data_IF_126022210382
#
_entry.id   IF_126022210382
#
_cell.length_a   1.000
_cell.length_b   1.000
_cell.length_c   1.000
_cell.angle_alpha   90.00
_cell.angle_beta   90.00
_cell.angle_gamma   90.00
#
_symmetry.space_group_name_H-M   'P 1'
#
loop_
_entity.id
_entity.type
_entity.pdbx_description
1 polymer ?
#
# COMPACT_ATOMS: atom_id res chain seq x y z
N UNK A 1 -26.06 -11.73 10.72
CA UNK A 1 -25.14 -10.60 9.85
C UNK A 1 -24.19 -9.91 10.92
N UNK A 2 -22.77 -10.16 10.88
CA UNK A 2 -21.56 -9.29 11.85
C UNK A 2 -21.94 -8.18 11.09
N UNK A 3 -22.03 -7.13 11.90
CA UNK A 3 -22.15 -5.43 11.60
C UNK A 3 -20.88 -5.06 11.99
N UNK A 4 -19.73 -5.12 11.54
CA UNK A 4 -18.61 -4.41 11.45
C UNK A 4 -18.37 -2.80 11.75
N UNK A 5 -17.79 -2.73 12.43
CA UNK A 5 -18.21 -1.63 13.42
C UNK A 5 -17.92 -0.27 12.09
N UNK A 6 -18.75 0.56 12.47
CA UNK A 6 -18.48 1.64 11.81
C UNK A 6 -17.63 2.94 12.12
N UNK A 7 -16.90 2.71 11.01
CA UNK A 7 -15.79 4.01 12.04
C UNK A 7 -16.05 5.32 11.37
N UNK A 8 -15.47 6.52 12.05
CA UNK A 8 -15.80 7.54 12.03
C UNK A 8 -15.79 8.30 10.59
N UNK A 9 -14.40 8.35 9.95
CA UNK A 9 -13.87 8.23 8.78
C UNK A 9 -14.51 7.42 7.75
N UNK A 10 -14.80 6.19 7.47
CA UNK A 10 -15.19 5.82 6.39
C UNK A 10 -16.67 5.76 5.49
N UNK A 11 -16.41 6.16 4.14
CA UNK A 11 -17.78 6.48 3.75
C UNK A 11 -19.13 5.11 4.35
N UNK A 12 -20.34 5.61 3.71
CA UNK A 12 -21.29 4.86 3.71
C UNK A 12 -21.33 3.29 3.01
N UNK A 13 -20.85 3.39 1.87
CA UNK A 13 -20.25 2.83 0.98
C UNK A 13 -18.41 2.98 0.81
N UNK A 14 -18.15 1.53 0.98
CA UNK A 14 -16.15 0.91 0.90
C UNK A 14 -16.41 0.41 0.03
N UNK A 15 -17.22 0.67 -1.62
CA UNK A 15 -16.98 0.19 -3.06
C UNK A 15 -17.81 -1.36 -3.33
N UNK A 16 -18.52 -1.50 -2.21
CA UNK A 16 -19.79 -2.85 -2.15
C UNK A 16 -20.30 -2.80 -3.02
N UNK A 17 -20.48 -3.40 -4.37
CA UNK A 17 -21.45 -3.42 -5.71
C UNK A 17 -21.42 -2.71 -6.36
N UNK A 18 -19.80 -1.80 -6.81
CA UNK A 18 -19.52 -1.11 -7.68
C UNK A 18 -18.14 -2.08 -8.46
N UNK A 19 -18.00 -0.99 -9.84
CA UNK A 19 -17.10 -1.47 -10.43
C UNK A 19 -16.21 -0.14 -10.17
N UNK A 20 -14.54 -0.41 -9.75
CA UNK A 20 -13.96 0.35 -9.01
C UNK A 20 -12.79 0.64 -10.36
N UNK A 21 -12.14 0.99 -10.73
CA UNK A 21 -11.08 1.75 -11.51
C UNK A 21 -9.90 2.01 -10.71
N UNK A 22 -8.79 1.43 -10.41
CA UNK A 22 -7.80 1.94 -9.74
C UNK A 22 -7.00 2.82 -10.39
N UNK A 23 -7.02 2.56 -11.82
CA UNK A 23 -6.05 3.62 -12.53
C UNK A 23 -6.55 5.22 -12.75
N UNK A 24 -8.03 5.15 -12.52
CA UNK A 24 -8.77 6.07 -12.71
C UNK A 24 -8.40 6.76 -11.25
N UNK A 25 -8.66 6.32 -10.34
CA UNK A 25 -8.88 6.38 -9.34
C UNK A 25 -6.97 7.26 -8.87
N UNK A 26 -5.99 6.70 -8.89
CA UNK A 26 -4.44 7.48 -8.37
C UNK A 26 -4.66 8.25 -9.61
N UNK A 27 -5.46 9.02 -10.36
CA UNK A 27 -5.48 10.29 -11.30
C UNK A 27 -5.87 11.41 -10.05
N UNK A 28 -6.51 11.25 -8.96
CA UNK A 28 -6.91 11.98 -8.48
C UNK A 28 -5.97 12.12 -6.41
N UNK A 29 -4.86 11.57 -7.22
CA UNK A 29 -3.53 11.97 -6.36
C UNK A 29 -2.58 12.88 -6.69
N UNK A 30 -2.22 13.92 -5.78
CA UNK A 30 -1.70 15.15 -6.10
C UNK A 30 -0.10 14.56 -5.72
N UNK A 31 0.51 14.46 -6.12
CA UNK A 31 2.08 13.88 -5.88
C UNK A 31 2.61 11.97 -5.41
N UNK A 32 3.32 12.27 -4.67
CA UNK A 32 3.54 10.80 -4.47
C UNK A 32 3.94 10.29 -2.73
N UNK A 33 3.76 9.21 -2.87
CA UNK A 33 3.92 8.46 -1.48
C UNK A 33 2.58 9.04 -0.68
N UNK A 34 1.76 9.05 -1.04
CA UNK A 34 0.29 9.53 -0.63
C UNK A 34 -0.44 8.08 -0.95
N UNK A 35 -0.71 7.28 -0.15
CA UNK A 35 -1.88 6.32 -0.25
C UNK A 35 -2.90 6.61 0.01
N UNK A 36 -3.87 6.35 -0.91
CA UNK A 36 -5.44 6.72 -0.74
C UNK A 36 -6.36 5.77 -0.81
N UNK A 37 -7.01 5.14 -0.15
CA UNK A 37 -8.36 4.04 0.16
C UNK A 37 -9.16 4.46 -1.23
N UNK A 38 -9.42 3.06 -1.63
CA UNK A 38 -10.37 3.29 -2.71
C UNK A 38 -11.30 1.82 -2.64
N UNK A 39 -11.50 0.88 -1.71
CA UNK A 39 -12.01 0.16 -1.51
C UNK A 39 -11.66 -0.69 -0.06
N UNK A 40 -12.26 -1.08 0.68
CA UNK A 40 -12.36 -2.04 2.05
C UNK A 40 -13.15 -3.38 1.88
N UNK A 41 -12.71 -4.46 1.90
CA UNK A 41 -13.28 -5.60 1.84
C UNK A 41 -12.97 -5.73 3.70
N UNK A 42 -13.69 -6.40 3.95
CA UNK A 42 -14.05 -6.40 5.73
C UNK A 42 -13.30 -5.89 6.04
N UNK A 43 -11.67 -6.26 6.91
CA UNK A 43 -10.95 -4.90 7.50
C UNK A 43 -9.44 -4.76 6.78
N UNK A 44 -9.89 -5.09 5.46
CA UNK A 44 -8.74 -4.75 4.42
C UNK A 44 -8.90 -3.84 3.34
N UNK A 45 -8.34 -2.99 3.10
CA UNK A 45 -8.02 -1.31 2.31
C UNK A 45 -7.24 -2.02 1.59
N UNK A 46 -8.13 -2.11 0.34
CA UNK A 46 -7.34 -1.30 -1.39
C UNK A 46 -7.00 -0.32 -1.23
N UNK A 47 -5.59 -0.05 -1.48
CA UNK A 47 -4.62 1.82 -1.26
C UNK A 47 -4.37 1.62 -2.62
N UNK A 48 -4.67 3.25 -3.11
CA UNK A 48 -3.79 3.32 -4.49
C UNK A 48 -2.65 4.28 -4.11
N UNK A 49 -1.31 4.67 -4.99
CA UNK A 49 -0.03 5.44 -4.44
C UNK A 49 0.40 5.81 -5.73
N UNK A 50 1.06 6.89 -6.01
CA UNK A 50 1.92 6.71 -7.34
C UNK A 50 3.71 7.29 -6.17
N UNK A 51 4.61 6.23 -6.72
CA UNK A 51 5.64 6.73 -5.81
C UNK A 51 7.34 6.73 -6.95
N UNK A 52 7.42 7.06 -6.78
CA UNK A 52 9.49 7.61 -7.23
C UNK A 52 10.57 7.36 -6.67
N UNK A 53 12.01 7.37 -6.76
CA UNK A 53 12.79 7.24 -6.12
C UNK A 53 12.93 6.08 -4.78
N UNK A 54 13.02 6.20 -3.38
CA UNK A 54 13.35 5.27 -2.68
C UNK A 54 12.23 5.49 -1.46
N UNK A 55 11.85 4.36 -0.86
CA UNK A 55 10.92 4.72 0.10
C UNK A 55 12.13 4.69 1.73
N UNK A 56 11.19 4.71 2.94
CA UNK A 56 12.70 4.44 4.08
C UNK A 56 12.75 2.98 4.52
N UNK A 57 13.29 2.39 4.79
CA UNK A 57 13.35 0.66 4.93
C UNK A 57 12.47 1.51 6.50
N UNK A 58 11.40 -0.01 6.53
CA UNK A 58 10.52 -0.07 7.34
C UNK A 58 9.76 -1.47 7.47
N UNK A 59 9.11 -1.56 8.22
CA UNK A 59 8.41 -3.36 8.62
C UNK A 59 7.26 -3.01 9.34
N UNK A 60 6.18 -3.79 9.27
CA UNK A 60 5.09 -4.29 9.50
C UNK A 60 4.88 -5.61 10.45
N UNK A 61 4.70 -5.49 11.68
CA UNK A 61 5.03 -6.29 12.88
C UNK A 61 3.84 -7.33 12.88
N UNK A 62 2.77 -6.55 12.28
CA UNK A 62 1.69 -7.96 12.50
C UNK A 62 0.87 -8.29 11.55
N UNK A 63 1.52 -7.73 10.41
CA UNK A 63 0.65 -7.58 8.73
C UNK A 63 1.49 -7.95 7.88
N UNK A 64 0.95 -8.70 6.85
CA UNK A 64 1.83 -8.81 5.62
C UNK A 64 1.15 -7.67 4.68
N UNK A 65 1.74 -7.05 3.82
CA UNK A 65 1.30 -6.18 2.92
C UNK A 65 2.12 -6.20 1.53
N UNK A 66 0.75 -6.44 0.27
CA UNK A 66 0.75 -6.86 -0.78
C UNK A 66 1.20 -5.73 -1.90
N UNK A 67 1.81 -5.86 -2.81
CA UNK A 67 2.03 -4.95 -3.78
C UNK A 67 1.59 -5.31 -5.10
N UNK A 68 0.67 -4.72 -6.01
CA UNK A 68 0.28 -4.87 -7.25
C UNK A 68 0.92 -3.69 -8.18
N UNK A 69 1.95 -3.50 -9.34
CA UNK A 69 2.11 -3.01 -10.06
C UNK A 69 0.97 -2.50 -10.80
N UNK A 70 0.55 -1.49 -11.40
CA UNK A 70 -0.70 -1.13 -12.26
C UNK A 70 -0.29 -0.51 -13.31
N UNK A 71 1.06 0.02 -13.35
CA UNK A 71 1.85 1.43 -14.19
C UNK A 71 3.27 0.93 -13.64
N UNK A 72 4.12 1.47 -15.12
CA UNK A 72 5.67 1.06 -14.50
C UNK A 72 6.20 -0.05 -13.99
N UNK A 73 7.23 0.44 -13.16
CA UNK A 73 8.27 -0.88 -12.57
C UNK A 73 8.59 -0.45 -11.00
N UNK A 74 8.20 -1.66 -9.90
CA UNK A 74 8.87 -1.54 -9.00
C UNK A 74 9.85 -2.55 -8.34
N UNK A 75 11.06 -1.85 -7.80
CA UNK A 75 11.95 -2.99 -7.00
C UNK A 75 11.33 -2.96 -5.11
N UNK A 76 11.15 -3.87 -4.63
CA UNK A 76 10.94 -4.02 -3.11
C UNK A 76 12.68 -4.87 -3.07
N UNK A 77 13.24 -4.18 -2.09
CA UNK A 77 14.40 -4.90 -1.36
C UNK A 77 14.32 -5.31 0.60
N UNK A 78 14.44 -6.08 0.80
CA UNK A 78 14.36 -6.84 1.50
C UNK A 78 15.47 -7.58 2.59
N UNK A 79 15.41 -7.65 3.70
CA UNK A 79 15.96 -8.36 4.55
C UNK A 79 15.31 -9.33 5.72
N UNK A 80 15.70 -10.56 5.53
CA UNK A 80 15.35 -11.69 6.03
C UNK A 80 16.54 -12.53 6.18
N UNK A 81 16.50 -12.85 8.01
CA UNK A 81 17.45 -13.59 8.98
C UNK A 81 17.54 -15.05 8.77
N UNK A 82 16.02 -15.51 7.97
CA UNK A 82 16.23 -16.76 7.34
C UNK A 82 16.66 -17.32 6.49
N UNK A 83 16.34 -16.43 5.13
CA UNK A 83 16.19 -16.43 3.54
C UNK A 83 17.26 -15.62 2.91
N UNK A 84 18.58 -14.41 3.96
CA UNK A 84 18.84 -13.70 3.39
C UNK A 84 18.52 -12.28 3.02
N UNK A 85 19.25 -11.48 2.32
CA UNK A 85 18.56 -10.59 2.00
C UNK A 85 18.38 -10.51 0.13
N UNK A 86 17.54 -9.74 0.04
CA UNK A 86 17.08 -9.62 -1.95
C UNK A 86 16.38 -8.49 -1.48
N UNK A 87 15.85 -9.07 -3.32
CA UNK A 87 15.02 -8.09 -4.13
C UNK A 87 14.08 -8.38 -4.89
N UNK A 88 12.85 -8.12 -4.89
CA UNK A 88 12.04 -8.65 -6.08
C UNK A 88 11.60 -7.03 -6.94
N UNK A 89 12.04 -7.66 -8.05
CA UNK A 89 11.41 -7.02 -8.96
C UNK A 89 10.07 -7.12 -9.66
N UNK A 90 8.97 -6.00 -9.81
CA UNK A 90 8.12 -6.17 -10.29
C UNK A 90 7.76 -5.10 -11.56
N UNK A 91 6.83 -5.32 -12.65
CA UNK A 91 6.35 -4.96 -13.85
C UNK A 91 5.10 -4.65 -13.52
N UNK A 92 4.13 -4.14 -14.89
CA UNK A 92 2.70 -3.65 -14.60
C UNK A 92 2.14 -4.98 -15.13
N UNK A 93 1.33 -5.34 -14.06
CA UNK A 93 0.05 -6.64 -14.10
C UNK A 93 1.12 -7.91 -12.98
N UNK A 94 1.95 -7.50 -12.51
CA UNK A 94 2.72 -8.51 -11.43
C UNK A 94 2.36 -7.92 -10.08
N UNK A 95 3.23 -8.84 -9.10
CA UNK A 95 2.38 -8.74 -7.53
C UNK A 95 3.30 -9.37 -6.88
N UNK A 96 3.61 -8.71 -5.70
CA UNK A 96 4.68 -9.50 -4.10
C UNK A 96 3.33 -9.10 -2.94
N UNK A 97 4.18 -9.99 -2.14
CA UNK A 97 3.56 -9.73 -0.51
C UNK A 97 4.73 -10.30 0.14
N UNK A 98 5.11 -8.92 0.62
CA UNK A 98 5.72 -8.73 1.79
C UNK A 98 5.33 -8.85 3.13
N UNK A 99 5.85 -10.38 3.49
CA UNK A 99 5.30 -10.86 5.00
C UNK A 99 5.76 -10.23 6.10
N UNK A 100 5.26 -10.26 7.07
CA UNK A 100 4.74 -9.37 8.33
C UNK A 100 6.22 -9.43 9.02
N UNK A 101 6.66 -8.41 9.87
CA UNK A 101 7.68 -8.56 9.91
C UNK A 101 9.28 -8.50 9.69
N UNK A 102 8.94 -8.53 8.18
CA UNK A 102 10.01 -8.13 7.16
C UNK A 102 10.51 -6.93 6.67
N UNK A 103 11.72 -6.47 7.15
CA UNK A 103 12.02 -5.47 7.03
C UNK A 103 12.16 -5.27 5.04
N UNK A 104 12.40 -3.98 4.76
CA UNK A 104 11.47 -3.93 3.25
C UNK A 104 11.98 -2.75 2.47
N UNK A 105 11.84 -2.23 1.76
CA UNK A 105 12.25 -0.57 1.02
C UNK A 105 11.63 -0.92 -0.34
N UNK A 106 10.37 -0.12 -0.82
CA UNK A 106 10.00 0.18 -2.39
C UNK A 106 11.29 1.23 -3.06
N UNK A 107 11.38 1.20 -4.04
CA UNK A 107 12.00 1.85 -4.67
C UNK A 107 11.62 1.78 -6.12
N UNK A 108 11.30 2.86 -7.36
CA UNK A 108 11.01 3.04 -8.54
C UNK A 108 11.80 3.93 -8.82
N UNK A 109 12.64 3.91 -9.93
CA UNK A 109 13.44 4.72 -10.77
C UNK A 109 12.87 5.91 -11.88
N UNK A 110 11.54 5.43 -11.79
CA UNK A 110 10.69 6.40 -12.95
C UNK A 110 9.31 6.39 -11.84
N UNK A 111 8.68 7.36 -12.06
CA UNK A 111 7.07 7.10 -11.56
C UNK A 111 6.34 5.83 -11.64
N UNK A 112 6.06 5.14 -10.77
CA UNK A 112 5.15 4.01 -10.68
C UNK A 112 3.92 3.65 -10.02
N UNK A 113 2.67 3.23 -10.47
CA UNK A 113 1.20 3.27 -9.65
C UNK A 113 1.00 1.91 -9.24
N UNK A 114 0.59 2.04 -7.57
CA UNK A 114 0.47 0.64 -7.37
C UNK A 114 -0.63 0.65 -6.63
N UNK A 115 -1.43 -0.71 -6.56
CA UNK A 115 -2.31 -1.04 -5.68
C UNK A 115 -1.58 -1.61 -4.59
N UNK A 116 -2.06 -1.29 -3.33
CA UNK A 116 -1.60 -1.70 -1.82
C UNK A 116 -2.68 -2.62 -1.43
N UNK A 117 -2.25 -3.46 -0.76
CA UNK A 117 -3.80 -4.18 0.12
C UNK A 117 -2.85 -4.76 1.34
N UNK A 118 -3.55 -4.11 2.14
CA UNK A 118 -2.76 -4.32 3.74
C UNK A 118 -4.56 -3.94 5.02
N UNK A 119 -4.16 -4.68 5.92
CA UNK A 119 -5.16 -4.63 6.81
C UNK A 119 -5.58 -2.65 7.01
N UNK A 120 -7.04 -2.36 7.56
CA UNK A 120 -6.50 -0.94 7.54
C UNK A 120 -6.19 -0.60 9.01
N UNK A 121 -5.71 0.69 9.33
CA UNK A 121 -5.15 1.37 10.57
C UNK A 121 -3.66 0.47 10.32
N UNK A 122 -3.02 0.45 9.23
CA UNK A 122 -1.29 0.24 9.38
C UNK A 122 -1.04 1.54 8.84
N UNK A 123 0.12 1.96 9.52
CA UNK A 123 0.40 3.31 9.39
C UNK A 123 1.76 2.71 7.80
N UNK A 124 1.69 3.66 6.95
CA UNK A 124 2.36 3.49 5.74
C UNK A 124 4.22 3.29 6.05
N UNK A 125 4.06 3.56 7.02
CA UNK A 125 5.93 3.85 7.24
C UNK A 125 6.05 2.89 8.47
N UNK A 126 5.54 1.96 8.36
CA UNK A 126 6.00 1.05 9.47
C UNK A 126 5.92 1.28 10.88
N UNK A 127 6.85 0.69 11.25
CA UNK A 127 8.23 1.06 12.30
C UNK A 127 9.28 1.82 12.71
N UNK A 128 9.33 2.70 11.17
CA UNK A 128 9.87 3.40 10.64
C UNK A 128 9.68 5.40 11.12
N UNK A 129 10.27 6.08 11.79
CA UNK A 129 10.55 7.26 12.09
C UNK A 129 9.44 8.37 11.30
N UNK A 130 8.79 8.59 12.03
CA UNK A 130 7.28 9.42 11.20
C UNK A 130 8.44 10.89 10.82
N UNK A 131 7.80 11.26 9.35
CA UNK A 131 8.25 12.59 8.53
C UNK A 131 7.28 12.54 7.23
N UNK A 132 8.14 13.58 5.98
CA UNK A 132 7.21 14.21 5.27
C UNK A 132 6.58 12.81 4.32
N UNK A 133 6.77 11.74 4.49
CA UNK A 133 5.98 10.27 4.04
C UNK A 133 5.00 9.39 4.95
N UNK A 134 5.20 9.72 5.87
CA UNK A 134 3.97 9.54 6.64
C UNK A 134 2.56 9.85 6.61
N UNK A 135 1.58 9.10 6.20
CA UNK A 135 0.37 9.95 5.87
C UNK A 135 -0.45 9.67 6.71
N UNK A 136 -1.76 10.07 6.91
CA UNK A 136 -2.79 10.17 7.98
C UNK A 136 -3.58 8.82 7.38
N UNK A 137 -4.20 7.50 8.29
CA UNK A 137 -4.67 6.36 7.77
C UNK A 137 -6.45 7.27 7.09
N UNK A 138 -7.24 6.05 6.90
CA UNK A 138 -8.49 6.28 6.08
C UNK A 138 -8.42 7.10 5.01
N UNK A 139 -7.53 7.84 4.71
CA UNK A 139 -7.98 9.03 3.53
C UNK A 139 -8.63 8.56 1.95
N UNK A 140 -9.78 8.34 1.93
CA UNK A 140 -10.75 7.93 0.79
C UNK A 140 -10.97 8.84 -0.42
N UNK A 141 -10.93 8.10 -1.78
CA UNK A 141 -11.24 8.78 -2.56
C UNK A 141 -11.82 8.14 -3.45
#
# INVERSE_FOLDING_TARGET
>A
MSQFPTHPNAPADRGQCKAIDPVRKIALIDGHWQPRVVAEMNDYQFKVVKVIGEFQWHQHADTDETFIVLEGELRIDFRDATTGDGSIALRAGEMAVVPKGIEHKPFAEAEAKLLLIEPRGVVNTGDGEAGDRTVANDQWI
#
